data_IF_359078550731
#
_entry.id   IF_359078550731
#
_cell.length_a   1.000
_cell.length_b   1.000
_cell.length_c   1.000
_cell.angle_alpha   90.00
_cell.angle_beta   90.00
_cell.angle_gamma   90.00
#
_symmetry.space_group_name_H-M   'P 1'
#
loop_
_entity.id
_entity.type
_entity.pdbx_description
1 polymer ?
#
# COMPACT_ATOMS: atom_id res chain seq x y z
N UNK A 1 -8.83 9.44 26.36
CA UNK A 1 -8.27 9.93 25.36
C UNK A 1 -6.91 8.89 24.54
N UNK A 2 -6.47 8.54 25.10
CA UNK A 2 -5.51 7.12 24.15
C UNK A 2 -5.59 6.49 22.65
N UNK A 3 -6.70 5.83 22.80
CA UNK A 3 -7.30 5.06 21.94
C UNK A 3 -7.50 5.39 20.36
N UNK A 4 -8.00 6.83 20.20
CA UNK A 4 -7.84 7.37 19.47
C UNK A 4 -6.94 7.94 18.74
N UNK A 5 -5.75 8.00 19.24
CA UNK A 5 -4.62 8.31 19.16
C UNK A 5 -3.43 7.34 18.57
N UNK A 6 -3.93 6.09 19.01
CA UNK A 6 -3.03 5.20 18.98
C UNK A 6 -3.65 4.45 17.30
N UNK A 7 -4.97 4.65 17.44
CA UNK A 7 -5.83 4.03 15.95
C UNK A 7 -4.82 5.43 15.23
N UNK A 8 -5.03 6.52 15.34
CA UNK A 8 -4.49 7.41 14.20
C UNK A 8 -3.08 7.06 13.94
N UNK A 9 -2.21 6.77 15.00
CA UNK A 9 -0.78 6.31 14.44
C UNK A 9 -0.77 5.16 13.54
N UNK A 10 -1.36 4.28 14.15
CA UNK A 10 -1.55 2.91 13.40
C UNK A 10 -2.00 3.27 12.12
N UNK A 11 -2.71 4.10 11.68
CA UNK A 11 -3.02 4.64 10.52
C UNK A 11 -2.24 5.61 9.41
N UNK A 12 -0.96 6.25 10.27
CA UNK A 12 -0.15 6.45 9.60
C UNK A 12 1.19 5.80 9.03
N UNK A 13 1.37 4.68 10.02
CA UNK A 13 2.06 3.70 9.48
C UNK A 13 1.84 3.01 8.52
N UNK A 14 0.36 2.66 8.49
CA UNK A 14 -0.09 1.65 7.31
C UNK A 14 -0.43 2.69 6.03
N UNK A 15 -0.42 4.00 6.17
CA UNK A 15 -0.60 4.74 4.91
C UNK A 15 1.14 4.92 4.72
N UNK A 16 2.27 4.75 5.27
CA UNK A 16 3.68 4.81 4.98
C UNK A 16 3.83 3.56 4.29
N UNK A 17 3.22 2.39 4.66
CA UNK A 17 3.41 1.03 4.28
C UNK A 17 2.79 0.97 2.75
N UNK A 18 1.56 1.31 2.44
CA UNK A 18 1.40 1.66 1.13
C UNK A 18 2.03 2.63 -0.14
N UNK A 19 2.16 4.09 0.72
CA UNK A 19 3.07 4.67 -0.27
C UNK A 19 4.59 3.97 -0.64
N UNK A 20 5.03 3.48 -0.09
CA UNK A 20 6.21 2.54 0.09
C UNK A 20 5.81 1.33 -0.77
N UNK A 21 5.11 0.59 -0.97
CA UNK A 21 4.87 -0.34 -1.96
C UNK A 21 4.11 0.54 -3.52
N UNK A 22 3.49 1.72 -3.22
CA UNK A 22 2.84 2.00 -4.69
C UNK A 22 4.13 3.18 -5.20
N UNK A 23 5.61 3.45 -4.33
CA UNK A 23 6.54 3.62 -5.11
C UNK A 23 6.96 2.70 -5.70
N UNK A 24 7.82 1.53 -5.65
CA UNK A 24 7.83 0.68 -5.42
C UNK A 24 7.68 0.01 -6.81
N UNK A 25 5.74 0.02 -6.74
CA UNK A 25 6.01 -0.27 -7.90
C UNK A 25 5.46 0.21 -8.72
N UNK A 26 5.80 1.41 -8.82
CA UNK A 26 6.17 2.45 -9.88
C UNK A 26 7.62 2.68 -10.43
N UNK A 27 8.82 2.17 -9.42
CA UNK A 27 9.66 1.69 -9.50
C UNK A 27 9.60 0.84 -10.99
N UNK A 28 9.47 -0.61 -10.23
CA UNK A 28 9.30 -1.80 -11.06
C UNK A 28 8.48 -1.15 -12.57
N UNK A 29 7.38 -0.60 -12.59
CA UNK A 29 6.69 -0.50 -13.92
C UNK A 29 7.43 0.15 -14.88
N UNK A 30 7.92 1.22 -14.00
CA UNK A 30 8.63 2.30 -14.92
C UNK A 30 9.71 1.78 -16.02
N UNK A 31 10.46 0.85 -15.83
CA UNK A 31 11.13 -0.47 -16.54
C UNK A 31 10.23 -1.58 -17.43
N UNK A 32 9.40 -1.48 -16.85
CA UNK A 32 8.52 -3.40 -17.58
C UNK A 32 7.90 -2.61 -18.28
N UNK A 33 7.34 -3.20 -20.01
CA UNK A 33 6.73 -3.56 -20.66
C UNK A 33 5.35 -4.10 -20.79
N UNK A 34 6.05 -5.27 -19.93
CA UNK A 34 5.39 -6.59 -19.68
C UNK A 34 4.74 -7.12 -18.51
N UNK A 35 3.85 -7.72 -18.37
CA UNK A 35 3.79 -8.67 -17.26
C UNK A 35 4.96 -9.10 -16.41
N UNK A 36 5.52 -9.04 -15.57
CA UNK A 36 6.74 -9.68 -15.15
C UNK A 36 5.96 -10.34 -13.68
N UNK A 37 6.48 -11.40 -13.73
CA UNK A 37 6.24 -12.00 -11.69
C UNK A 37 7.00 -10.79 -10.51
N UNK A 38 7.63 -10.44 -11.07
CA UNK A 38 7.99 -9.36 -10.37
C UNK A 38 7.23 -8.20 -10.32
N UNK A 39 6.57 -7.22 -11.04
CA UNK A 39 5.43 -6.56 -11.32
C UNK A 39 4.24 -7.38 -10.41
N UNK A 40 4.08 -8.65 -10.94
CA UNK A 40 2.59 -8.85 -10.05
C UNK A 40 2.81 -8.91 -8.58
N UNK A 41 4.23 -9.25 -7.72
CA UNK A 41 4.68 -8.74 -6.47
C UNK A 41 4.28 -7.78 -5.89
N UNK A 42 4.99 -6.50 -6.78
CA UNK A 42 4.89 -5.55 -6.12
C UNK A 42 3.78 -5.20 -6.59
N UNK A 43 2.10 -5.41 -7.15
CA UNK A 43 1.43 -5.12 -7.63
C UNK A 43 0.42 -5.78 -6.11
N UNK A 44 0.73 -6.60 -5.88
CA UNK A 44 0.13 -7.88 -4.93
C UNK A 44 0.60 -7.05 -3.07
N UNK A 45 1.93 -6.43 -3.24
CA UNK A 45 2.34 -5.95 -1.68
C UNK A 45 1.26 -4.70 -1.65
N UNK A 46 0.94 -3.80 -2.85
CA UNK A 46 0.16 -2.38 -2.52
C UNK A 46 -1.15 -3.25 -2.08
N UNK A 47 -1.74 -4.15 -2.72
CA UNK A 47 -3.20 -4.77 -2.62
C UNK A 47 -3.00 -5.34 -1.26
N UNK A 48 -2.08 -5.89 -0.83
CA UNK A 48 -2.47 -6.48 0.76
C UNK A 48 -2.12 -5.23 1.65
N UNK A 49 -0.64 -3.99 1.39
CA UNK A 49 -0.91 -2.92 2.46
C UNK A 49 -2.37 -1.98 2.27
N UNK A 50 -3.10 -1.85 1.31
CA UNK A 50 -4.41 -1.22 0.99
C UNK A 50 -5.44 -1.89 1.77
N UNK A 51 -5.13 -3.16 2.14
CA UNK A 51 -6.07 -4.49 2.85
C UNK A 51 -6.11 -4.01 4.58
N UNK A 52 -4.70 -3.97 4.84
CA UNK A 52 -4.49 -3.26 6.32
C UNK A 52 -4.64 -1.92 6.68
N UNK A 53 -5.59 -1.05 5.44
CA UNK A 53 -6.40 -0.04 5.95
C UNK A 53 -7.48 -0.10 6.18
N UNK A 54 -8.20 0.88 7.00
CA UNK A 54 -9.63 0.30 7.79
C UNK A 54 -9.98 0.70 6.63
N UNK A 55 -11.53 -0.35 6.52
CA UNK A 55 -12.25 -0.33 5.54
C UNK A 55 -12.55 1.24 4.76
N UNK A 56 -12.74 2.13 5.37
CA UNK A 56 -13.61 3.63 5.11
C UNK A 56 -12.46 4.42 4.30
N UNK A 57 -11.25 3.68 4.46
CA UNK A 57 -9.86 4.32 3.55
C UNK A 57 -9.28 3.67 2.61
N UNK A 58 -9.63 2.68 1.86
CA UNK A 58 -9.07 2.07 1.36
C UNK A 58 -9.59 2.69 0.09
N UNK A 59 -8.71 2.54 -1.45
CA UNK A 59 -8.93 3.00 -2.35
C UNK A 59 -10.48 2.74 -3.02
N UNK A 60 -10.87 3.19 -4.32
CA UNK A 60 -11.53 2.91 -5.10
C UNK A 60 -11.07 1.58 -5.60
N UNK A 61 -11.59 0.37 -5.43
CA UNK A 61 -11.05 -0.68 -6.38
C UNK A 61 -11.48 -0.84 -7.68
#
# INVERSE_FOLDING_TARGET
>A
MGQFIDRLIGTKEARAKVRAAQQHLEEVSAGITEETDEYLAANQAVIDAEEALPRWRRGPR
#
